data_IF_236969200082
#
_entry.id   IF_236969200082
#
_cell.length_a   1.000
_cell.length_b   1.000
_cell.length_c   1.000
_cell.angle_alpha   90.00
_cell.angle_beta   90.00
_cell.angle_gamma   90.00
#
_symmetry.space_group_name_H-M   'P 1'
#
loop_
_entity.id
_entity.type
_entity.pdbx_description
1 polymer ?
#
# COMPACT_ATOMS: atom_id res chain seq x y z
N UNK A 1 40.37 -4.56 -17.74
CA UNK A 1 39.07 -4.37 -17.75
C UNK A 1 37.94 -4.89 -18.59
N UNK A 2 37.27 -6.17 -19.22
CA UNK A 2 36.48 -6.33 -19.66
C UNK A 2 35.32 -5.35 -19.38
N UNK A 3 34.75 -4.58 -19.78
CA UNK A 3 33.19 -3.99 -19.61
C UNK A 3 32.26 -4.84 -19.58
N UNK A 4 31.85 -5.71 -18.41
CA UNK A 4 30.71 -6.50 -18.33
C UNK A 4 29.18 -5.92 -18.99
N UNK A 5 28.94 -6.41 -20.76
CA UNK A 5 28.09 -6.06 -21.00
C UNK A 5 26.62 -6.53 -20.52
N UNK A 6 25.52 -6.03 -20.83
CA UNK A 6 24.10 -6.39 -19.92
C UNK A 6 23.80 -7.99 -20.74
N UNK A 7 24.40 -8.19 -22.14
CA UNK A 7 24.25 -9.33 -22.59
C UNK A 7 25.50 -10.45 -21.91
N UNK A 8 26.08 -9.92 -21.72
CA UNK A 8 27.12 -10.77 -20.91
C UNK A 8 26.43 -11.22 -19.35
N UNK A 9 25.89 -10.39 -18.49
CA UNK A 9 25.20 -10.63 -17.58
C UNK A 9 24.34 -11.62 -17.44
N UNK A 10 23.22 -11.95 -19.01
CA UNK A 10 22.26 -13.01 -19.05
C UNK A 10 22.86 -14.07 -19.80
N UNK A 11 24.18 -13.82 -20.08
CA UNK A 11 24.46 -15.35 -20.66
C UNK A 11 24.30 -15.22 -22.55
N UNK A 12 23.56 -14.09 -22.75
CA UNK A 12 23.23 -13.92 -24.44
C UNK A 12 24.33 -13.18 -25.79
N UNK A 13 24.07 -13.79 -26.59
CA UNK A 13 24.16 -13.17 -27.44
C UNK A 13 23.60 -11.87 -27.82
N UNK A 14 24.47 -10.74 -28.28
CA UNK A 14 23.52 -9.29 -28.92
C UNK A 14 22.72 -8.86 -29.83
N UNK A 15 22.78 -10.49 -30.80
CA UNK A 15 21.83 -10.56 -31.64
C UNK A 15 20.24 -11.47 -30.74
N UNK A 16 20.47 -12.19 -29.76
CA UNK A 16 19.32 -12.80 -29.10
C UNK A 16 18.02 -12.01 -29.39
N UNK A 17 16.71 -13.00 -29.67
CA UNK A 17 15.59 -12.34 -30.22
C UNK A 17 15.04 -11.83 -28.68
N UNK A 18 14.01 -10.91 -28.06
CA UNK A 18 13.33 -10.73 -26.72
C UNK A 18 12.62 -11.80 -26.54
N UNK A 19 12.18 -12.93 -27.10
CA UNK A 19 11.84 -13.76 -26.60
C UNK A 19 12.56 -14.75 -25.50
N UNK A 20 13.95 -15.00 -26.49
CA UNK A 20 15.29 -15.21 -25.34
C UNK A 20 15.98 -14.47 -24.23
N UNK A 21 15.69 -13.62 -24.58
CA UNK A 21 16.31 -12.44 -23.00
C UNK A 21 15.24 -12.78 -22.04
N UNK A 22 14.00 -12.71 -21.78
CA UNK A 22 12.87 -13.13 -21.30
C UNK A 22 12.83 -14.76 -20.39
N UNK A 23 12.88 -15.31 -21.64
CA UNK A 23 13.25 -16.67 -21.11
C UNK A 23 14.50 -16.89 -20.17
N UNK A 24 15.95 -16.26 -20.67
CA UNK A 24 17.06 -16.31 -19.48
C UNK A 24 17.04 -15.80 -18.55
N UNK A 25 16.50 -14.46 -18.02
CA UNK A 25 15.83 -13.29 -17.33
C UNK A 25 15.10 -14.69 -16.21
N UNK A 26 14.11 -15.15 -16.94
CA UNK A 26 12.84 -16.33 -16.18
C UNK A 26 13.96 -17.66 -15.21
N UNK A 27 14.79 -17.74 -15.87
CA UNK A 27 15.56 -18.79 -15.66
C UNK A 27 16.52 -18.47 -14.72
N UNK A 28 17.45 -17.12 -14.54
CA UNK A 28 18.00 -16.89 -13.70
C UNK A 28 17.52 -16.64 -12.53
N UNK A 29 15.89 -15.67 -12.72
CA UNK A 29 15.42 -15.07 -11.36
C UNK A 29 15.29 -16.11 -10.70
N UNK A 30 15.10 -17.63 -11.33
CA UNK A 30 14.39 -19.06 -10.31
C UNK A 30 15.60 -19.52 -9.77
N UNK A 31 16.90 -18.69 -10.23
CA UNK A 31 18.10 -19.60 -9.56
C UNK A 31 18.48 -18.88 -8.20
N UNK A 32 18.29 -17.47 -8.83
CA UNK A 32 18.98 -16.03 -7.72
C UNK A 32 18.30 -15.39 -6.99
N UNK A 33 16.97 -15.81 -7.06
CA UNK A 33 15.87 -15.38 -6.01
C UNK A 33 15.86 -15.15 -4.45
N UNK A 34 16.04 -14.51 -3.96
CA UNK A 34 15.84 -14.20 -2.51
C UNK A 34 14.74 -15.41 -1.77
N UNK A 35 13.52 -15.89 -2.07
CA UNK A 35 12.90 -16.56 -1.72
C UNK A 35 13.79 -18.06 -1.58
N UNK A 36 14.11 -18.53 -2.56
CA UNK A 36 15.08 -19.61 -2.94
C UNK A 36 16.59 -19.81 -2.10
N UNK A 37 16.66 -18.93 -2.10
CA UNK A 37 18.55 -18.90 -1.23
C UNK A 37 17.99 -18.77 -0.09
N UNK A 38 16.75 -19.18 1.04
CA UNK A 38 16.98 -18.70 2.26
C UNK A 38 17.39 -19.30 2.98
N UNK A 39 17.59 -20.89 2.64
CA UNK A 39 18.22 -21.86 3.02
C UNK A 39 19.95 -22.27 2.70
N UNK A 40 20.69 -20.73 2.29
CA UNK A 40 21.87 -20.76 2.33
C UNK A 40 22.44 -19.63 2.83
N UNK A 41 23.99 -20.35 3.51
CA UNK A 41 24.32 -19.20 4.46
C UNK A 41 24.65 -17.68 4.17
N UNK A 42 24.84 -16.67 5.22
CA UNK A 42 24.88 -15.16 5.00
C UNK A 42 25.68 -14.69 3.77
N UNK A 43 26.95 -15.15 3.76
CA UNK A 43 27.66 -14.43 1.86
C UNK A 43 27.32 -15.35 1.03
N UNK A 44 26.73 -16.76 1.05
CA UNK A 44 26.23 -17.05 -0.36
C UNK A 44 25.27 -16.22 -0.83
N UNK A 45 24.32 -15.61 0.54
CA UNK A 45 23.09 -15.13 0.08
C UNK A 45 23.03 -13.24 -0.37
N UNK A 46 24.19 -13.39 0.28
CA UNK A 46 24.96 -11.70 -0.57
C UNK A 46 25.31 -11.75 -1.70
N UNK A 47 25.77 -12.82 -2.34
CA UNK A 47 26.44 -13.21 -3.27
C UNK A 47 25.44 -13.90 -4.63
N UNK A 48 24.58 -14.37 -4.06
CA UNK A 48 23.45 -14.28 -4.97
C UNK A 48 21.96 -13.28 -5.15
N UNK A 49 22.08 -12.60 -4.31
CA UNK A 49 21.58 -11.20 -4.30
C UNK A 49 21.74 -10.15 -5.27
N UNK A 50 23.47 -10.32 -4.97
CA UNK A 50 24.30 -9.40 -6.18
C UNK A 50 24.17 -9.58 -7.55
N UNK A 51 24.06 -11.18 -7.58
CA UNK A 51 23.96 -11.43 -9.25
C UNK A 51 22.56 -10.99 -9.55
N UNK A 52 21.47 -11.57 -8.75
CA UNK A 52 20.15 -11.40 -8.62
C UNK A 52 20.13 -9.31 -9.51
N UNK A 53 20.24 -8.63 -8.47
CA UNK A 53 20.29 -7.50 -9.33
C UNK A 53 21.06 -6.97 -10.15
N UNK A 54 22.10 -7.43 -10.99
CA UNK A 54 22.96 -7.74 -12.26
C UNK A 54 22.04 -7.66 -13.02
N UNK A 55 21.53 -9.42 -12.77
CA UNK A 55 20.62 -10.30 -13.91
C UNK A 55 18.97 -8.93 -14.13
N UNK A 56 18.78 -8.28 -13.15
CA UNK A 56 17.17 -7.22 -13.08
C UNK A 56 17.60 -6.25 -13.77
N UNK A 57 19.04 -5.39 -13.93
CA UNK A 57 19.40 -4.02 -15.00
C UNK A 57 19.55 -4.87 -15.44
N UNK A 58 19.87 -5.97 -15.77
CA UNK A 58 20.15 -6.46 -17.73
C UNK A 58 19.07 -6.12 -18.42
N UNK A 59 17.85 -6.91 -17.42
CA UNK A 59 16.47 -7.33 -18.30
C UNK A 59 15.73 -5.74 -17.77
N UNK A 60 15.64 -5.09 -17.31
CA UNK A 60 15.07 -3.65 -17.32
C UNK A 60 15.88 -2.64 -18.89
N UNK A 61 16.91 -2.57 -18.90
CA UNK A 61 17.18 -2.51 -20.13
C UNK A 61 17.20 -3.22 -21.37
N UNK A 62 17.68 -4.68 -21.62
CA UNK A 62 17.15 -5.29 -22.59
C UNK A 62 15.61 -5.62 -23.15
N UNK A 63 14.84 -5.99 -21.60
CA UNK A 63 13.69 -6.31 -22.17
C UNK A 63 12.48 -5.19 -23.09
N UNK A 64 13.18 -4.19 -23.09
CA UNK A 64 12.16 -2.84 -23.57
C UNK A 64 12.66 -2.66 -25.02
N UNK A 65 12.14 -2.85 -25.82
CA UNK A 65 12.79 -2.85 -27.22
C UNK A 65 13.41 -1.32 -27.70
N UNK A 66 12.73 -0.54 -27.19
CA UNK A 66 13.20 1.36 -26.78
C UNK A 66 14.21 1.51 -26.20
N UNK A 67 14.77 0.99 -24.74
CA UNK A 67 15.74 0.99 -24.10
C UNK A 67 17.00 0.13 -24.73
N UNK A 68 16.63 -1.20 -25.39
CA UNK A 68 17.29 -1.94 -25.93
C UNK A 68 18.24 -1.45 -27.44
N UNK A 69 17.60 -0.77 -28.21
CA UNK A 69 18.00 0.21 -29.48
C UNK A 69 18.62 1.30 -28.38
N UNK A 70 18.38 2.08 -27.88
CA UNK A 70 19.33 2.93 -27.04
C UNK A 70 20.51 2.43 -26.84
N UNK A 71 20.72 1.31 -25.87
CA UNK A 71 21.84 0.75 -25.25
C UNK A 71 23.05 0.33 -26.56
N UNK A 72 22.02 -0.78 -27.37
CA UNK A 72 22.90 -1.35 -28.76
C UNK A 72 23.51 0.36 -29.78
N UNK A 73 22.68 1.43 -29.34
CA UNK A 73 23.47 2.73 -30.51
C UNK A 73 24.26 2.83 -29.57
N UNK A 74 24.43 3.20 -28.40
CA UNK A 74 25.36 3.29 -26.70
C UNK A 74 26.88 2.54 -27.19
N UNK A 75 26.23 1.28 -27.17
CA UNK A 75 27.50 -0.19 -27.30
C UNK A 75 28.13 0.22 -28.77
N UNK A 76 27.58 0.48 -29.86
CA UNK A 76 27.76 1.15 -31.14
C UNK A 76 28.77 1.79 -31.25
N UNK A 77 28.29 3.30 -30.57
CA UNK A 77 28.88 4.32 -30.49
C UNK A 77 30.12 4.41 -29.67
N UNK A 78 30.15 3.44 -28.72
CA UNK A 78 31.45 3.12 -28.09
C UNK A 78 32.37 2.21 -28.67
N UNK A 79 32.08 1.62 -29.27
CA UNK A 79 32.68 0.63 -30.50
C UNK A 79 33.30 1.41 -31.14
N UNK A 80 32.62 2.29 -31.99
CA UNK A 80 33.07 3.33 -33.21
C UNK A 80 34.48 3.97 -32.47
N UNK A 81 34.07 5.10 -31.29
CA UNK A 81 34.97 5.49 -30.97
C UNK A 81 36.66 5.11 -30.95
N UNK A 82 36.77 4.03 -30.62
CA UNK A 82 37.77 3.04 -30.50
C UNK A 82 38.39 2.49 -32.05
N UNK A 83 37.55 3.04 -32.73
CA UNK A 83 38.10 2.54 -34.17
C UNK A 83 37.91 3.87 -35.01
N UNK A 84 38.27 5.06 -35.42
CA UNK A 84 38.41 5.86 -36.19
C UNK A 84 39.72 5.76 -36.78
N UNK A 85 38.91 5.09 -38.09
CA UNK A 85 39.51 5.30 -39.61
C UNK A 85 38.65 4.92 -40.69
N UNK A 86 38.32 5.86 -41.52
CA UNK A 86 37.25 5.98 -42.50
C UNK A 86 37.82 5.53 -43.90
N UNK A 87 36.47 5.25 -44.83
CA UNK A 87 35.51 4.77 -45.06
C UNK A 87 34.94 3.17 -45.51
N UNK A 88 33.85 3.03 -45.93
CA UNK A 88 32.64 3.32 -46.88
C UNK A 88 31.63 2.20 -47.21
N UNK A 89 30.27 2.34 -47.13
CA UNK A 89 29.35 1.00 -47.33
C UNK A 89 29.28 0.89 -48.76
N UNK A 90 29.00 -1.14 -48.78
CA UNK A 90 27.87 -1.68 -49.46
C UNK A 90 26.48 -1.79 -49.25
N UNK A 91 25.62 -2.30 -50.30
CA UNK A 91 24.25 -2.18 -50.31
C UNK A 91 23.31 -2.69 -50.53
N UNK A 92 21.96 -2.78 -49.69
CA UNK A 92 20.64 -3.42 -50.14
C UNK A 92 20.93 -4.95 -50.36
N UNK A 93 20.49 -5.76 -49.54
CA UNK A 93 19.17 -6.51 -50.02
C UNK A 93 18.11 -7.16 -49.38
N UNK A 94 16.91 -7.12 -50.05
CA UNK A 94 15.73 -7.15 -49.56
C UNK A 94 14.52 -8.12 -48.41
N UNK A 95 13.82 -8.14 -47.61
CA UNK A 95 12.83 -9.16 -47.28
C UNK A 95 11.87 -8.18 -46.72
N UNK A 96 10.99 -8.11 -47.91
CA UNK A 96 9.23 -7.96 -47.50
C UNK A 96 8.74 -9.41 -46.85
N UNK A 97 7.98 -8.62 -45.58
CA UNK A 97 7.26 -9.29 -44.89
C UNK A 97 5.81 -8.14 -44.60
N UNK A 98 4.87 -8.50 -44.51
CA UNK A 98 3.96 -7.73 -44.60
C UNK A 98 3.52 -7.63 -42.91
N UNK A 99 4.50 -6.55 -42.38
CA UNK A 99 4.23 -5.93 -41.04
C UNK A 99 2.84 -5.20 -40.73
N UNK A 100 2.07 -5.79 -39.85
CA UNK A 100 0.98 -4.99 -39.69
C UNK A 100 1.42 -3.87 -39.32
N UNK A 101 1.23 -3.28 -39.76
CA UNK A 101 1.35 -0.98 -38.92
C UNK A 101 0.25 -1.30 -38.19
N UNK A 102 0.70 -1.63 -36.61
CA UNK A 102 0.32 -1.30 -35.46
C UNK A 102 0.51 0.08 -35.45
N UNK A 103 0.01 1.22 -36.41
CA UNK A 103 -0.28 2.28 -35.83
C UNK A 103 0.15 2.48 -34.71
N UNK A 104 1.64 2.91 -34.06
CA UNK A 104 1.37 3.36 -32.30
C UNK A 104 1.29 5.10 -32.42
N UNK A 105 -0.38 5.12 -31.91
CA UNK A 105 -0.69 6.65 -31.76
C UNK A 105 0.68 6.70 -30.57
N UNK A 106 0.98 7.47 -30.83
CA UNK A 106 2.41 8.21 -29.77
C UNK A 106 0.90 8.64 -28.90
N UNK A 107 1.03 8.27 -28.08
CA UNK A 107 0.15 8.79 -26.66
C UNK A 107 1.23 10.25 -26.30
N UNK A 108 0.48 11.21 -26.38
CA UNK A 108 0.94 12.41 -25.97
C UNK A 108 1.92 12.23 -24.59
N UNK A 109 2.57 12.91 -24.26
CA UNK A 109 3.79 13.36 -22.81
C UNK A 109 2.18 13.13 -21.72
N UNK A 110 1.38 13.69 -22.27
CA UNK A 110 0.22 14.22 -20.71
C UNK A 110 -0.72 12.93 -21.36
N UNK A 111 -1.18 12.32 -22.17
CA UNK A 111 -1.65 11.52 -21.80
C UNK A 111 -1.16 10.27 -21.53
N UNK A 112 -0.01 9.83 -21.43
CA UNK A 112 0.97 8.78 -20.60
C UNK A 112 0.81 9.34 -19.25
N UNK A 113 1.08 10.83 -18.63
CA UNK A 113 0.95 10.78 -17.44
C UNK A 113 -0.09 10.61 -16.63
N UNK A 114 -1.61 10.86 -17.74
CA UNK A 114 -2.83 10.98 -17.34
C UNK A 114 -3.26 9.15 -17.27
N UNK A 115 -2.42 8.18 -17.79
CA UNK A 115 -2.54 7.19 -17.89
C UNK A 115 -2.00 5.68 -16.35
N UNK A 116 -0.74 7.05 -16.01
CA UNK A 116 0.02 6.17 -14.71
C UNK A 116 -0.73 6.85 -13.72
N UNK A 117 -1.24 8.09 -13.91
CA UNK A 117 -1.98 8.58 -12.32
C UNK A 117 -3.42 7.46 -12.46
N UNK A 118 -3.79 7.13 -13.72
CA UNK A 118 -5.37 6.08 -13.59
C UNK A 118 -4.90 4.92 -13.05
N UNK A 119 -3.47 4.61 -13.68
CA UNK A 119 -3.53 3.51 -13.31
C UNK A 119 -2.75 3.31 -11.46
N UNK A 120 -2.53 4.08 -11.21
CA UNK A 120 -2.17 4.35 -9.97
C UNK A 120 -3.05 4.48 -8.66
N UNK A 121 -4.00 4.67 -9.18
CA UNK A 121 -5.70 5.51 -8.41
C UNK A 121 -6.25 4.00 -8.71
N UNK A 122 -6.24 3.63 -9.49
CA UNK A 122 -6.82 2.09 -9.63
C UNK A 122 -6.43 0.75 -8.70
N UNK A 123 -5.02 0.97 -8.73
CA UNK A 123 -3.63 0.28 -7.60
C UNK A 123 -4.47 0.38 -6.41
N UNK A 124 -4.45 2.05 -5.97
CA UNK A 124 -4.83 2.66 -4.64
C UNK A 124 -6.10 2.35 -4.40
N UNK A 125 -7.36 1.81 -5.42
CA UNK A 125 -8.67 1.68 -5.18
C UNK A 125 -8.94 0.63 -4.46
N UNK A 126 -7.90 -0.99 -4.87
CA UNK A 126 -7.63 -2.16 -4.74
C UNK A 126 -6.70 -2.18 -3.47
N UNK A 127 -6.27 -1.27 -3.10
CA UNK A 127 -5.79 -1.31 -1.57
C UNK A 127 -6.62 -1.12 -0.72
N UNK A 128 -7.11 0.07 -0.90
CA UNK A 128 -8.67 0.73 0.04
C UNK A 128 -9.51 -0.75 0.16
N UNK A 129 -10.08 -1.13 -0.55
CA UNK A 129 -10.76 -2.29 -0.88
C UNK A 129 -10.38 -3.38 -0.30
N UNK A 130 -9.07 -4.04 -0.20
CA UNK A 130 -8.21 -4.71 0.83
C UNK A 130 -8.37 -4.28 1.91
N UNK A 131 -7.74 -3.34 2.09
CA UNK A 131 -7.87 -2.91 3.57
C UNK A 131 -9.12 -2.85 4.29
N UNK A 132 -10.23 -2.26 3.77
CA UNK A 132 -11.69 -2.94 3.82
C UNK A 132 -12.38 -4.06 4.55
N UNK A 133 -11.77 -5.04 3.69
CA UNK A 133 -12.03 -6.38 3.91
C UNK A 133 -11.00 -7.27 5.14
N UNK A 134 -9.68 -6.58 4.97
CA UNK A 134 -9.41 -7.12 6.43
C UNK A 134 -9.83 -6.58 7.21
N UNK A 135 -10.43 -5.50 7.34
CA UNK A 135 -11.46 -4.68 8.71
C UNK A 135 -12.05 -5.41 8.90
N UNK A 136 -12.75 -5.96 7.94
CA UNK A 136 -14.24 -6.42 8.48
C UNK A 136 -13.75 -7.97 9.01
N UNK A 137 -13.28 -8.28 8.23
CA UNK A 137 -12.27 -10.06 8.80
C UNK A 137 -12.16 -10.14 9.81
N UNK A 138 -11.38 -8.70 10.21
CA UNK A 138 -10.90 -8.70 11.82
C UNK A 138 -12.00 -8.33 12.67
N UNK A 139 -13.09 -8.27 12.02
CA UNK A 139 -14.40 -7.94 12.99
C UNK A 139 -14.79 -9.33 13.62
N UNK A 140 -14.56 -10.58 12.68
CA UNK A 140 -15.34 -11.93 12.34
C UNK A 140 -14.41 -12.72 13.63
N UNK A 141 -15.27 -13.58 13.99
CA UNK A 141 -14.73 -14.34 15.52
C UNK A 141 -14.07 -15.40 14.55
N UNK A 142 -13.53 -16.39 15.06
CA UNK A 142 -12.57 -17.72 14.62
C UNK A 142 -13.84 -18.98 13.99
N UNK A 143 -15.35 -18.87 14.28
CA UNK A 143 -15.91 -19.23 14.11
C UNK A 143 -16.74 -18.97 12.57
N UNK A 144 -16.81 -17.33 12.32
CA UNK A 144 -17.04 -17.20 11.31
C UNK A 144 -16.23 -16.67 10.26
N UNK A 145 -14.94 -16.76 10.29
CA UNK A 145 -13.73 -17.12 9.33
C UNK A 145 -13.28 -18.41 8.88
N UNK A 146 -14.01 -19.54 9.51
CA UNK A 146 -14.70 -21.23 9.28
C UNK A 146 -15.53 -21.05 8.45
N UNK A 147 -16.33 -20.05 8.35
CA UNK A 147 -17.54 -20.08 7.85
C UNK A 147 -17.19 -19.43 6.28
N UNK A 148 -16.59 -18.35 6.79
CA UNK A 148 -16.04 -17.95 5.14
C UNK A 148 -15.07 -19.22 4.71
N UNK A 149 -14.56 -19.87 5.14
CA UNK A 149 -13.67 -20.63 4.27
C UNK A 149 -14.53 -21.90 3.32
N UNK A 150 -15.65 -22.31 4.55
CA UNK A 150 -16.42 -23.35 4.03
C UNK A 150 -17.20 -22.78 2.90
N UNK A 151 -17.68 -21.50 2.83
CA UNK A 151 -18.53 -20.59 1.93
C UNK A 151 -17.41 -20.63 0.52
N UNK A 152 -16.15 -20.65 0.16
CA UNK A 152 -15.17 -20.09 -0.31
C UNK A 152 -14.96 -21.20 -1.02
N UNK A 153 -15.04 -22.60 -0.36
CA UNK A 153 -15.00 -23.92 -0.70
C UNK A 153 -15.61 -24.24 -1.70
N UNK A 154 -17.04 -24.25 -1.15
CA UNK A 154 -18.25 -24.56 -1.61
C UNK A 154 -18.57 -23.84 -3.18
N UNK A 155 -17.82 -22.53 -3.36
CA UNK A 155 -17.62 -21.94 -4.70
C UNK A 155 -16.73 -21.49 -5.27
N UNK A 156 -15.60 -22.95 -5.07
CA UNK A 156 -14.78 -23.60 -5.96
C UNK A 156 -15.18 -25.13 -6.42
N UNK A 157 -15.76 -25.57 -5.65
CA UNK A 157 -16.57 -26.57 -6.53
C UNK A 157 -17.51 -26.39 -7.48
N UNK A 158 -18.61 -25.68 -6.95
CA UNK A 158 -19.61 -25.12 -7.79
C UNK A 158 -18.74 -24.29 -9.15
N UNK A 159 -18.07 -23.35 -9.11
CA UNK A 159 -17.20 -22.89 -10.50
C UNK A 159 -16.02 -23.89 -11.02
N UNK A 160 -16.47 -25.48 -10.76
CA UNK A 160 -15.35 -26.07 -11.23
C UNK A 160 -15.15 -25.99 -13.05
N UNK A 161 -15.69 -25.51 -13.83
CA UNK A 161 -16.05 -25.52 -15.44
C UNK A 161 -14.93 -24.18 -15.55
N UNK A 162 -14.91 -23.08 -14.89
CA UNK A 162 -14.72 -21.87 -15.09
C UNK A 162 -13.45 -21.95 -14.39
N UNK A 163 -11.96 -21.81 -15.12
CA UNK A 163 -10.71 -22.07 -14.84
C UNK A 163 -10.23 -20.23 -13.88
N UNK A 164 -10.64 -19.32 -14.36
CA UNK A 164 -10.23 -18.01 -13.75
C UNK A 164 -11.49 -17.36 -12.23
N UNK A 165 -12.30 -18.10 -12.41
CA UNK A 165 -13.32 -18.33 -10.90
C UNK A 165 -12.82 -19.69 -9.77
N UNK A 166 -12.52 -20.10 -10.32
CA UNK A 166 -11.86 -21.61 -9.68
C UNK A 166 -10.64 -20.97 -8.86
N UNK A 167 -9.92 -20.45 -9.91
CA UNK A 167 -8.37 -19.50 -8.92
C UNK A 167 -8.42 -18.55 -8.35
N UNK A 168 -9.14 -17.61 -8.82
CA UNK A 168 -10.13 -16.63 -7.42
C UNK A 168 -10.36 -17.49 -6.20
N UNK A 169 -11.54 -18.78 -6.25
CA UNK A 169 -11.49 -19.00 -5.18
C UNK A 169 -10.47 -19.65 -4.17
N UNK A 170 -9.62 -20.27 -5.08
CA UNK A 170 -8.30 -20.86 -4.69
C UNK A 170 -7.74 -19.94 -3.62
N UNK A 171 -7.57 -18.86 -4.32
CA UNK A 171 -6.46 -17.62 -3.67
C UNK A 171 -7.05 -17.57 -2.24
N UNK A 172 -9.06 -17.10 -1.84
CA UNK A 172 -9.72 -16.54 -1.25
C UNK A 172 -9.66 -17.96 -0.14
N UNK A 173 -9.99 -18.73 -0.71
CA UNK A 173 -9.88 -20.17 0.67
C UNK A 173 -8.40 -20.03 1.16
N UNK A 174 -7.41 -20.38 0.40
CA UNK A 174 -5.73 -20.23 1.54
C UNK A 174 -5.42 -18.70 2.21
N UNK A 175 -6.22 -17.23 1.84
CA UNK A 175 -6.17 -16.46 2.44
C UNK A 175 -6.97 -16.55 3.86
N UNK A 176 -7.80 -17.41 3.58
CA UNK A 176 -8.94 -17.51 4.69
C UNK A 176 -8.87 -18.33 6.09
N UNK A 177 -8.09 -20.11 5.49
CA UNK A 177 -7.48 -20.69 6.01
C UNK A 177 -6.62 -19.98 6.83
N UNK A 178 -5.06 -19.24 6.26
CA UNK A 178 -4.08 -18.72 7.18
C UNK A 178 -4.82 -17.71 8.30
N UNK A 179 -6.06 -16.94 8.12
CA UNK A 179 -6.48 -15.91 9.13
C UNK A 179 -6.91 -16.97 10.29
N UNK A 180 -7.68 -17.96 9.72
CA UNK A 180 -8.47 -19.17 10.33
C UNK A 180 -6.62 -19.54 11.40
N UNK A 181 -5.97 -20.06 11.11
CA UNK A 181 -4.74 -20.70 11.77
C UNK A 181 -4.12 -19.77 12.48
N UNK A 182 -3.96 -18.23 11.90
CA UNK A 182 -2.67 -17.49 12.83
C UNK A 182 -3.68 -16.70 14.30
N UNK A 183 -5.53 -16.55 13.89
CA UNK A 183 -6.12 -16.60 15.03
C UNK A 183 -6.31 -17.88 16.02
N UNK A 184 -6.00 -18.82 15.45
CA UNK A 184 -6.08 -20.21 16.76
C UNK A 184 -4.52 -19.92 17.62
N UNK A 185 -3.34 -20.12 17.00
CA UNK A 185 -2.24 -19.89 16.92
C UNK A 185 -2.15 -18.64 18.05
N UNK A 186 -2.83 -17.85 17.73
CA UNK A 186 -2.59 -16.64 19.00
C UNK A 186 -3.58 -17.58 19.57
N UNK A 187 -4.72 -17.64 19.87
CA UNK A 187 -4.90 -17.81 20.95
C UNK A 187 -5.04 -19.02 22.00
N UNK A 188 -4.01 -20.62 21.32
CA UNK A 188 -2.88 -21.02 21.83
C UNK A 188 -1.87 -20.04 22.66
N UNK A 189 -1.07 -19.21 22.00
CA UNK A 189 -0.37 -18.76 22.83
C UNK A 189 -0.54 -17.87 24.12
N UNK A 190 -1.97 -17.39 23.57
CA UNK A 190 -2.41 -16.28 24.92
C UNK A 190 -3.03 -17.74 26.21
N UNK A 191 -3.63 -18.71 26.07
CA UNK A 191 -4.02 -19.21 27.15
C UNK A 191 -2.22 -20.44 27.78
N UNK A 192 -1.32 -20.68 26.83
CA UNK A 192 0.34 -21.00 27.08
C UNK A 192 0.39 -19.98 28.47
N UNK A 193 0.45 -18.84 28.12
CA UNK A 193 1.02 -17.52 29.11
C UNK A 193 0.25 -17.41 30.14
N UNK A 194 -1.45 -17.10 29.92
CA UNK A 194 -1.90 -17.53 31.29
C UNK A 194 -1.62 -18.74 32.29
N UNK A 195 -1.39 -19.86 31.55
CA UNK A 195 -0.80 -21.31 32.14
C UNK A 195 0.22 -20.65 32.74
N UNK A 196 1.69 -20.29 32.30
CA UNK A 196 2.43 -20.15 33.08
C UNK A 196 2.66 -18.79 34.32
N UNK A 197 1.71 -17.65 33.84
CA UNK A 197 1.64 -16.76 34.64
C UNK A 197 1.13 -17.40 35.87
N UNK A 198 1.10 -18.29 36.06
CA UNK A 198 0.34 -18.85 37.61
C UNK A 198 0.86 -20.15 38.09
N UNK A 199 2.20 -20.51 37.47
CA UNK A 199 3.51 -21.43 38.24
C UNK A 199 3.95 -20.42 39.59
N UNK A 200 4.10 -20.54 40.60
CA UNK A 200 4.90 -19.69 41.22
C UNK A 200 6.31 -20.16 40.85
N UNK A 201 7.47 -19.13 41.10
CA UNK A 201 8.84 -19.25 41.00
C UNK A 201 9.06 -20.97 41.92
N UNK A 202 9.55 -21.99 41.46
CA UNK A 202 10.01 -23.54 42.09
C UNK A 202 10.62 -22.87 43.47
N UNK A 203 10.65 -22.90 44.71
CA UNK A 203 10.84 -22.74 46.13
C UNK A 203 12.33 -23.27 45.99
N UNK A 204 13.33 -22.43 45.94
CA UNK A 204 14.45 -23.10 45.92
C UNK A 204 15.06 -23.45 47.17
N UNK A 205 14.67 -25.06 47.55
CA UNK A 205 15.03 -25.55 48.57
C UNK A 205 16.74 -25.05 48.98
N UNK A 206 16.27 -24.59 50.16
CA UNK A 206 18.09 -23.69 50.72
C UNK A 206 18.33 -24.91 51.26
N UNK A 207 19.68 -25.98 50.81
CA UNK A 207 20.11 -26.82 51.11
C UNK A 207 20.36 -26.44 52.79
N UNK A 208 20.01 -27.06 54.12
CA UNK A 208 19.97 -26.83 55.21
C UNK A 208 22.06 -26.46 55.40
N UNK A 209 22.63 -25.98 55.52
CA UNK A 209 24.34 -26.22 55.93
C UNK A 209 24.21 -26.18 57.71
N UNK A 210 24.76 -27.22 58.38
CA UNK A 210 24.98 -27.13 59.52
C UNK A 210 25.26 -26.14 59.80
N UNK A 211 25.07 -25.47 61.49
CA UNK A 211 25.38 -24.81 61.91
C UNK A 211 26.77 -25.47 63.21
N UNK A 212 27.56 -24.41 62.78
CA UNK A 212 28.93 -24.62 63.93
C UNK A 212 28.92 -23.69 65.20
N UNK A 213 28.96 -24.04 66.41
CA UNK A 213 28.23 -22.43 67.39
C UNK A 213 29.84 -21.82 68.08
N UNK A 214 29.62 -20.90 67.31
CA UNK A 214 31.02 -19.49 68.32
C UNK A 214 30.51 -18.07 68.59
N UNK A 215 30.85 -18.36 70.09
CA UNK A 215 31.14 -17.43 71.27
C UNK A 215 30.89 -16.05 70.47
N UNK A 216 30.36 -14.81 70.45
CA UNK A 216 30.53 -13.26 69.82
C UNK A 216 29.96 -12.67 71.08
N UNK A 217 30.32 -11.60 71.50
CA UNK A 217 29.89 -10.71 72.52
C UNK A 217 28.56 -10.05 72.14
N UNK A 218 27.85 -9.34 72.73
CA UNK A 218 26.55 -9.10 72.23
C UNK A 218 26.51 -7.42 72.45
N UNK A 219 27.07 -6.76 72.38
CA UNK A 219 27.88 -4.92 71.98
C UNK A 219 28.44 -5.25 70.82
N UNK A 220 28.53 -5.93 70.16
CA UNK A 220 29.54 -6.00 68.87
C UNK A 220 28.34 -6.48 67.64
N UNK A 221 27.68 -7.09 67.88
CA UNK A 221 26.61 -7.65 67.18
C UNK A 221 25.50 -6.81 66.68
N UNK A 222 25.46 -5.90 67.85
CA UNK A 222 24.24 -5.03 67.56
C UNK A 222 24.54 -3.60 66.44
N UNK A 223 25.99 -3.22 67.04
CA UNK A 223 26.82 -2.15 65.90
C UNK A 223 26.49 -2.62 65.03
N UNK A 224 27.30 -3.46 64.31
CA UNK A 224 27.46 -4.41 62.97
C UNK A 224 25.76 -4.15 62.32
N UNK A 225 24.84 -4.69 62.63
CA UNK A 225 23.33 -4.63 62.84
C UNK A 225 22.90 -3.32 62.43
N UNK A 226 23.32 -2.24 63.26
CA UNK A 226 23.18 -1.01 62.41
C UNK A 226 23.49 0.00 61.44
N UNK A 227 24.99 -0.63 61.34
CA UNK A 227 25.47 0.00 60.28
C UNK A 227 25.08 -0.40 58.62
N UNK A 228 24.77 -2.21 58.66
CA UNK A 228 23.97 -3.04 57.84
C UNK A 228 22.67 -1.99 57.38
N UNK A 229 21.95 -1.74 58.72
CA UNK A 229 20.67 -1.26 58.43
C UNK A 229 20.78 0.11 57.81
N UNK A 230 21.31 1.06 58.02
CA UNK A 230 22.26 2.23 57.48
C UNK A 230 22.66 1.96 55.97
N UNK A 231 23.65 0.83 55.50
CA UNK A 231 23.82 0.71 54.09
C UNK A 231 22.52 0.22 53.45
N UNK A 232 21.46 -0.47 53.65
CA UNK A 232 20.30 -0.86 53.36
C UNK A 232 19.48 0.49 52.68
N UNK A 233 19.78 1.36 53.86
CA UNK A 233 18.44 2.06 53.58
C UNK A 233 18.97 3.30 52.80
N UNK A 234 20.93 3.51 52.52
CA UNK A 234 21.45 4.44 51.62
C UNK A 234 21.35 3.48 50.34
N UNK A 235 20.99 2.19 50.36
CA UNK A 235 21.03 1.60 48.59
C UNK A 235 19.64 1.82 48.21
N UNK A 236 18.82 1.93 49.33
CA UNK A 236 17.62 2.04 48.81
C UNK A 236 17.16 3.60 48.27
N UNK A 237 17.85 4.41 49.42
CA UNK A 237 17.65 5.71 48.53
C UNK A 237 18.21 6.22 46.93
N UNK A 238 19.45 5.69 47.14
CA UNK A 238 20.76 5.04 45.86
C UNK A 238 19.98 5.14 44.63
N UNK A 239 18.97 4.04 45.03
CA UNK A 239 18.03 3.19 43.92
C UNK A 239 16.79 4.52 43.20
N UNK A 240 16.45 5.05 44.59
CA UNK A 240 14.99 5.54 44.50
C UNK A 240 15.72 7.21 43.50
N UNK A 241 17.11 7.57 43.83
CA UNK A 241 17.25 8.64 42.84
C UNK A 241 17.28 8.04 41.58
N UNK A 242 17.87 7.18 41.14
CA UNK A 242 17.84 6.50 39.93
C UNK A 242 17.28 6.26 39.56
N UNK A 243 15.57 5.81 40.31
CA UNK A 243 14.36 5.65 39.39
C UNK A 243 13.59 7.02 38.98
N UNK A 244 13.74 7.82 39.88
CA UNK A 244 13.70 9.17 39.47
C UNK A 244 14.12 9.54 38.11
N UNK A 245 15.69 9.71 38.18
CA UNK A 245 16.23 10.11 37.01
C UNK A 245 15.92 9.49 35.72
N UNK A 246 15.48 8.17 35.80
CA UNK A 246 14.35 7.25 34.91
C UNK A 246 13.27 7.50 34.55
N UNK A 247 12.74 8.33 35.34
CA UNK A 247 11.40 8.75 35.14
C UNK A 247 11.54 9.80 34.35
N UNK A 248 13.04 11.26 34.80
CA UNK A 248 12.69 12.31 34.17
C UNK A 248 13.07 11.84 32.86
N UNK A 249 13.81 11.15 32.13
CA UNK A 249 14.10 10.63 30.76
C UNK A 249 13.34 10.16 30.01
N UNK A 250 12.74 9.27 30.86
CA UNK A 250 11.38 8.98 29.75
C UNK A 250 10.44 10.10 29.84
N UNK A 251 10.19 10.54 30.84
CA UNK A 251 8.86 11.99 30.45
C UNK A 251 9.46 12.71 29.19
N UNK A 252 11.15 13.15 29.47
CA UNK A 252 12.05 13.86 28.25
C UNK A 252 11.68 13.32 26.61
N UNK A 253 11.68 11.91 26.87
CA UNK A 253 11.83 11.55 25.30
C UNK A 253 10.12 11.45 24.63
N UNK A 254 9.15 11.32 26.18
CA UNK A 254 7.93 11.36 25.16
C UNK A 254 7.21 12.81 25.30
N UNK A 255 8.12 13.32 25.94
CA UNK A 255 7.79 15.13 25.28
C UNK A 255 8.81 15.48 23.93
N UNK A 256 9.76 15.11 23.66
CA UNK A 256 10.19 15.26 22.75
C UNK A 256 9.58 14.06 21.48
N UNK A 257 8.80 12.86 21.70
CA UNK A 257 7.70 12.36 20.87
C UNK A 257 6.74 13.54 21.21
N UNK A 258 6.31 14.20 21.26
CA UNK A 258 4.90 14.78 21.13
C UNK A 258 5.02 15.80 20.76
N UNK A 259 6.58 16.65 21.17
CA UNK A 259 6.88 17.75 20.07
C UNK A 259 7.02 17.47 18.74
N UNK A 260 7.39 16.14 18.54
CA UNK A 260 7.61 16.23 16.93
C UNK A 260 6.14 15.50 16.02
N UNK A 261 5.27 15.44 16.82
CA UNK A 261 3.85 15.01 16.69
C UNK A 261 2.85 15.94 16.48
N UNK A 262 3.20 17.59 17.11
CA UNK A 262 2.83 18.59 17.26
C UNK A 262 3.36 19.39 15.91
N UNK A 263 5.02 19.46 15.91
CA UNK A 263 5.23 19.78 14.32
C UNK A 263 5.01 19.20 12.72
N UNK A 264 4.71 17.84 12.98
CA UNK A 264 3.77 16.83 12.17
C UNK A 264 2.44 17.94 11.84
N UNK A 265 1.59 17.85 12.95
CA UNK A 265 0.40 18.09 12.42
C UNK A 265 0.22 19.95 12.51
N UNK A 266 0.97 20.53 12.78
CA UNK A 266 1.53 21.77 12.44
C UNK A 266 1.83 22.19 10.91
N UNK A 267 2.42 21.70 10.56
CA UNK A 267 2.95 21.58 8.98
C UNK A 267 1.98 20.63 8.03
N UNK A 268 1.17 19.50 8.66
CA UNK A 268 -0.67 19.37 7.85
C UNK A 268 -1.11 21.04 7.79
N UNK A 269 -1.35 21.26 9.08
CA UNK A 269 -2.29 22.59 8.98
C UNK A 269 -2.07 23.66 8.09
N UNK A 270 -0.36 23.95 8.07
CA UNK A 270 -0.21 24.82 6.79
C UNK A 270 -0.45 24.49 5.70
N UNK A 271 0.05 23.81 5.38
CA UNK A 271 -0.29 23.18 4.20
C UNK A 271 -1.80 23.03 3.58
N UNK A 272 -2.55 22.84 4.33
CA UNK A 272 -3.96 22.73 4.17
C UNK A 272 -4.49 24.52 4.23
N UNK A 273 -3.87 25.17 4.95
CA UNK A 273 -3.73 26.91 5.09
C UNK A 273 -3.80 27.29 3.50
N UNK A 274 -2.44 27.02 2.94
CA UNK A 274 -2.17 27.29 1.44
C UNK A 274 -2.83 26.66 0.61
N UNK A 275 -3.78 25.48 0.59
CA UNK A 275 -4.08 24.98 -0.21
C UNK A 275 -5.63 25.75 -0.52
N UNK A 276 -6.58 26.13 0.71
CA UNK A 276 -6.93 27.49 1.21
C UNK A 276 -7.20 28.66 0.29
N UNK A 277 -5.54 29.19 0.60
CA UNK A 277 -5.69 30.25 -0.13
C UNK A 277 -5.28 29.90 -1.64
N UNK A 278 -5.35 29.48 -1.70
CA UNK A 278 -5.21 28.86 -3.30
C UNK A 278 -6.65 28.84 -4.02
N UNK A 279 -7.75 28.31 -3.26
CA UNK A 279 -8.41 27.94 -4.10
C UNK A 279 -9.36 28.99 -3.84
N UNK A 280 -9.03 30.18 -2.72
CA UNK A 280 -9.85 31.31 -2.44
C UNK A 280 -9.37 32.78 -4.01
N UNK A 281 -7.91 32.37 -4.20
CA UNK A 281 -7.22 33.09 -5.11
C UNK A 281 -8.52 32.46 -6.45
N UNK A 282 -8.18 31.18 -6.80
CA UNK A 282 -8.88 30.92 -7.61
C UNK A 282 -10.35 31.29 -7.92
N UNK A 283 -11.35 31.02 -6.76
CA UNK A 283 -12.16 31.85 -6.54
C UNK A 283 -12.43 33.19 -6.95
N UNK A 284 -11.60 34.15 -6.18
CA UNK A 284 -11.64 35.61 -6.63
C UNK A 284 -11.46 35.63 -8.30
N UNK A 285 -10.48 35.43 -8.74
CA UNK A 285 -10.39 35.24 -10.46
C UNK A 285 -11.48 34.76 -11.42
N UNK A 286 -11.93 33.92 -10.99
CA UNK A 286 -13.74 33.34 -11.64
C UNK A 286 -14.29 34.16 -11.46
N UNK A 287 -14.72 34.86 -10.00
CA UNK A 287 -14.96 35.82 -9.56
C UNK A 287 -15.31 36.95 -10.62
N UNK A 288 -13.83 37.74 -10.59
CA UNK A 288 -13.48 38.63 -11.68
C UNK A 288 -13.81 38.65 -13.21
N UNK A 289 -13.81 37.26 -13.50
CA UNK A 289 -13.80 37.31 -15.09
C UNK A 289 -15.30 37.22 -15.25
N UNK A 290 -16.30 36.39 -14.36
CA UNK A 290 -17.91 36.82 -14.18
C UNK A 290 -18.16 38.06 -14.57
N UNK A 291 -17.64 38.98 -13.81
CA UNK A 291 -18.07 40.06 -13.51
C UNK A 291 -17.51 40.99 -15.01
N UNK A 292 -16.35 40.85 -15.17
CA UNK A 292 -16.35 40.97 -16.47
C UNK A 292 -17.20 40.55 -17.87
N UNK A 293 -17.60 39.55 -17.50
CA UNK A 293 -18.64 39.05 -18.76
C UNK A 293 -19.61 39.32 -19.08
N UNK A 294 -20.30 39.73 -17.68
CA UNK A 294 -21.69 40.82 -17.20
C UNK A 294 -21.31 42.36 -17.37
N UNK A 295 -20.33 42.78 -17.08
CA UNK A 295 -19.86 44.34 -17.83
C UNK A 295 -20.27 44.47 -19.17
N UNK A 296 -19.35 43.27 -20.07
CA UNK A 296 -19.62 43.30 -21.19
C UNK A 296 -21.00 43.26 -22.04
N UNK A 297 -21.09 42.05 -21.21
CA UNK A 297 -22.73 41.95 -21.91
C UNK A 297 -24.03 42.78 -21.99
N UNK A 298 -23.31 43.86 -20.60
CA UNK A 298 -24.05 45.27 -19.94
C UNK A 298 -24.18 45.61 -20.96
N UNK A 299 -22.87 46.03 -21.56
CA UNK A 299 -22.52 47.54 -22.41
C UNK A 299 -23.05 47.32 -23.86
N UNK A 300 -24.57 47.64 -23.61
CA UNK A 300 -25.17 48.35 -25.01
C UNK A 300 -24.35 49.01 -26.51
N UNK A 301 -24.78 48.60 -27.33
CA UNK A 301 -23.94 49.02 -28.72
C UNK A 301 -24.45 50.28 -29.22
N UNK A 302 -24.01 51.16 -29.52
CA UNK A 302 -24.56 52.37 -29.79
C UNK A 302 -25.15 52.27 -31.06
N UNK A 303 -25.99 52.87 -30.97
CA UNK A 303 -26.95 53.09 -32.42
C UNK A 303 -27.86 52.16 -32.87
N UNK A 304 -29.41 52.35 -33.09
CA UNK A 304 -30.15 53.80 -33.83
C UNK A 304 -31.46 53.47 -33.91
N UNK A 305 -32.10 54.20 -33.18
CA UNK A 305 -33.53 54.11 -34.02
C UNK A 305 -34.68 53.17 -33.16
N UNK A 306 -35.93 53.95 -32.64
CA UNK A 306 -37.26 52.62 -32.63
C UNK A 306 -37.71 53.61 -31.53
N UNK A 307 -38.63 54.66 -30.97
CA UNK A 307 -39.40 54.83 -30.19
C UNK A 307 -40.61 53.71 -30.33
N UNK A 308 -41.56 53.45 -29.20
CA UNK A 308 -43.35 53.56 -28.81
C UNK A 308 -43.10 53.34 -27.47
N UNK A 309 -43.91 54.38 -27.07
CA UNK A 309 -44.96 54.54 -25.90
C UNK A 309 -45.87 53.66 -25.89
N UNK A 310 -46.39 52.96 -24.82
CA UNK A 310 -47.42 52.55 -24.08
C UNK A 310 -47.09 51.72 -22.83
N UNK A 311 -47.66 52.02 -22.06
CA UNK A 311 -48.74 52.41 -21.30
C UNK A 311 -49.04 51.37 -20.22
N UNK A 312 -49.13 52.04 -18.90
CA UNK A 312 -49.77 51.35 -17.81
C UNK A 312 -49.90 49.88 -17.59
N UNK A 313 -49.39 49.34 -16.05
CA UNK A 313 -50.34 48.40 -15.12
C UNK A 313 -49.15 48.24 -14.29
N UNK A 314 -49.17 48.74 -13.28
CA UNK A 314 -48.84 47.80 -12.06
C UNK A 314 -50.21 46.84 -11.46
N UNK A 315 -50.03 45.62 -11.14
CA UNK A 315 -50.51 45.39 -9.55
C UNK A 315 -49.32 44.38 -8.87
N UNK A 316 -49.13 45.02 -7.49
CA UNK A 316 -48.96 44.30 -6.66
C UNK A 316 -49.51 42.72 -6.86
N UNK A 317 -48.46 41.94 -6.40
CA UNK A 317 -49.09 39.81 -5.88
C UNK A 317 -47.95 40.06 -5.47
N UNK A 318 -48.19 39.17 -4.32
CA UNK A 318 -47.29 39.07 -3.60
C UNK A 318 -47.33 37.14 -3.45
N UNK A 319 -45.87 36.66 -3.81
CA UNK A 319 -45.81 35.35 -4.45
C UNK A 319 -44.43 34.74 -4.04
N UNK A 320 -44.22 34.25 -3.18
CA UNK A 320 -42.60 33.54 -2.95
C UNK A 320 -42.91 32.23 -3.84
N UNK A 321 -41.76 32.04 -4.60
CA UNK A 321 -41.42 30.72 -4.59
C UNK A 321 -40.29 30.28 -3.84
N UNK A 322 -40.60 29.02 -3.07
CA UNK A 322 -39.36 28.59 -2.64
C UNK A 322 -39.13 27.34 -3.63
N UNK A 323 -37.74 28.03 -4.01
CA UNK A 323 -37.07 27.00 -4.87
C UNK A 323 -36.42 25.65 -3.89
N UNK A 324 -37.39 25.12 -3.70
CA UNK A 324 -37.27 23.64 -3.28
C UNK A 324 -36.48 22.72 -4.71
N UNK A 325 -35.02 22.73 -4.42
CA UNK A 325 -34.15 21.67 -5.11
C UNK A 325 -34.30 20.45 -4.87
N UNK A 326 -35.01 19.63 -5.26
CA UNK A 326 -34.76 18.41 -4.33
C UNK A 326 -33.88 17.45 -5.09
N UNK A 327 -32.68 17.85 -4.06
CA UNK A 327 -31.70 17.06 -4.12
C UNK A 327 -31.99 15.04 -4.49
N UNK A 328 -31.76 14.69 -5.48
CA UNK A 328 -31.99 13.25 -6.09
C UNK A 328 -30.89 13.05 -5.10
N UNK A 329 -30.79 11.47 -4.36
CA UNK A 329 -29.63 11.27 -3.49
C UNK A 329 -28.96 10.05 -4.79
N UNK A 330 -27.40 10.18 -4.87
CA UNK A 330 -27.13 9.20 -5.16
C UNK A 330 -26.91 7.94 -5.57
N UNK A 331 -27.16 7.58 -7.04
CA UNK A 331 -27.57 6.26 -7.52
C UNK A 331 -26.90 5.20 -6.75
N UNK A 332 -27.20 4.50 -5.67
CA UNK A 332 -26.85 3.09 -5.04
C UNK A 332 -26.32 2.62 -6.26
N UNK A 333 -25.09 2.01 -6.76
CA UNK A 333 -25.40 0.43 -7.86
C UNK A 333 -25.92 -0.01 -7.33
N UNK A 334 -27.63 -0.36 -7.98
CA UNK A 334 -28.45 -1.90 -7.98
C UNK A 334 -27.24 -3.29 -8.35
N UNK A 335 -27.14 -4.35 -7.41
CA UNK A 335 -26.26 -5.38 -7.78
C UNK A 335 -27.37 -5.67 -8.76
N UNK A 336 -27.00 -6.14 -10.03
CA UNK A 336 -27.89 -6.75 -11.22
C UNK A 336 -28.58 -8.49 -11.11
N UNK A 337 -29.54 -8.38 -10.91
CA UNK A 337 -30.41 -9.75 -11.29
C UNK A 337 -30.01 -10.69 -9.90
N UNK A 338 -30.94 -10.40 -9.08
CA UNK A 338 -31.19 -11.80 -8.13
C UNK A 338 -32.05 -13.26 -9.10
N UNK A 339 -31.66 -14.33 -9.39
CA UNK A 339 -31.71 -15.29 -10.02
C UNK A 339 -33.23 -15.83 -9.51
N UNK A 340 -34.34 -15.54 -8.28
CA UNK A 340 -34.99 -15.58 -7.67
C UNK A 340 -36.31 -14.66 -8.05
N UNK A 341 -36.66 -13.40 -7.91
CA UNK A 341 -36.80 -12.81 -7.85
C UNK A 341 -37.03 -11.52 -9.16
N UNK A 342 -36.20 -11.51 -10.15
CA UNK A 342 -35.83 -10.81 -11.31
C UNK A 342 -35.38 -8.90 -11.10
N UNK A 343 -35.95 -8.67 -9.57
CA UNK A 343 -35.56 -7.37 -9.38
C UNK A 343 -33.91 -7.01 -8.52
N UNK A 344 -33.36 -5.97 -8.72
CA UNK A 344 -31.99 -5.23 -8.19
C UNK A 344 -32.23 -5.15 -7.00
N UNK A 345 -31.22 -5.91 -6.10
CA UNK A 345 -31.13 -5.50 -4.10
C UNK A 345 -29.97 -4.33 -4.55
N UNK A 346 -30.50 -3.46 -3.04
CA UNK A 346 -29.60 -2.47 -2.65
C UNK A 346 -28.07 -2.62 -2.18
N UNK A 347 -28.71 -3.76 -1.12
CA UNK A 347 -27.31 -4.22 -0.29
C UNK A 347 -26.88 -5.83 -0.73
N UNK A 348 -25.91 -6.38 -0.90
CA UNK A 348 -25.52 -7.62 -0.53
C UNK A 348 -26.03 -8.60 0.56
N UNK A 349 -25.99 -8.15 1.53
CA UNK A 349 -26.98 -8.90 2.52
C UNK A 349 -28.59 -9.44 2.23
N UNK A 350 -29.13 -8.28 1.58
CA UNK A 350 -30.54 -8.83 0.81
C UNK A 350 -30.73 -9.31 -0.28
N UNK A 351 -29.49 -9.40 -1.17
CA UNK A 351 -29.67 -9.89 -2.41
C UNK A 351 -28.74 -11.38 -1.67
N UNK A 352 -28.41 -11.69 -0.76
CA UNK A 352 -28.08 -13.10 0.04
C UNK A 352 -29.07 -13.77 0.59
N UNK A 353 -30.05 -13.44 1.33
CA UNK A 353 -31.37 -13.47 1.73
C UNK A 353 -32.26 -14.11 0.69
N UNK A 354 -32.10 -13.22 -0.59
CA UNK A 354 -33.69 -13.90 -1.13
C UNK A 354 -32.87 -14.83 -2.05
N UNK A 355 -31.80 -14.74 -2.27
CA UNK A 355 -31.28 -15.91 -3.12
C UNK A 355 -31.52 -17.34 -2.36
N UNK A 356 -31.05 -17.21 -1.20
CA UNK A 356 -30.66 -18.51 0.09
C UNK A 356 -32.34 -18.72 0.49
N UNK A 357 -33.29 -17.84 -0.20
CA UNK A 357 -34.86 -18.35 0.11
C UNK A 357 -34.55 -19.47 -1.25
N UNK A 358 -34.18 -19.22 -2.51
CA UNK A 358 -34.87 -19.68 -3.99
C UNK A 358 -34.25 -21.15 -3.53
N UNK A 359 -33.36 -21.75 -3.14
CA UNK A 359 -32.52 -22.76 -2.38
C UNK A 359 -33.78 -23.66 -2.07
N UNK A 360 -34.36 -23.46 -1.12
CA UNK A 360 -35.38 -24.40 -0.21
C UNK A 360 -37.05 -24.16 -0.67
N UNK A 361 -36.48 -23.86 -2.08
CA UNK A 361 -38.42 -24.29 -3.00
C UNK A 361 -37.89 -25.01 -4.12
N UNK A 362 -36.83 -25.27 -4.04
CA UNK A 362 -36.49 -26.15 -5.25
C UNK A 362 -36.14 -27.89 -5.05
#
# INVERSE_FOLDING_TARGET
MSVTTFYETLGLAPSAAPEVIRAAYKALALICHPDKTLHLTAEDRASHAAVFNGVQAAYDVLGNPSLKAAYDAELACRSKKLKHSPPTPPPSEASSTPSRKTTVKMTTPEEKIAMRAKARESINHLRIKRAERDAQDAELDTAGLKDMVRTWDQLLNDNRDDPAMRAHCQIRLHEYENKVFEREQQHREWLAKLATAKTPPATRTHRASFTAPLSSSPVRSTRRAVERKHADAERIAAAAVRAEARAIEKAQREAARQAHLDKKAAAVRAEKDKLKAKADLIAQQDAERIAKARAKAGAAPRGTVGALVVGDHAPAMTGRPHNTVRMQPPTTKKYTACNGCDEGHDSFREWRKCNAQVKDMG
#
